data_IF_079566867038
#
_entry.id   IF_079566867038
#
_cell.length_a   1.000
_cell.length_b   1.000
_cell.length_c   1.000
_cell.angle_alpha   90.00
_cell.angle_beta   90.00
_cell.angle_gamma   90.00
#
_symmetry.space_group_name_H-M   'P 1'
#
loop_
_entity.id
_entity.type
_entity.pdbx_description
1 polymer ?
#
# COMPACT_ATOMS: atom_id res chain seq x y z
N UNK A 1 2.89 9.33 22.83
CA UNK A 1 2.72 7.94 22.60
C UNK A 1 2.51 7.49 21.72
N UNK A 2 3.71 6.60 21.35
CA UNK A 2 3.54 5.73 20.17
C UNK A 2 2.48 5.39 19.43
N UNK A 3 2.90 5.25 18.18
CA UNK A 3 1.95 3.87 17.04
C UNK A 3 2.67 3.17 16.59
N UNK A 4 2.22 1.88 16.14
CA UNK A 4 2.83 0.95 15.81
C UNK A 4 1.85 0.97 14.71
N UNK A 5 3.19 0.43 13.43
CA UNK A 5 2.52 0.28 12.44
C UNK A 5 2.93 -1.11 12.07
N UNK A 6 2.31 -1.79 11.56
CA UNK A 6 3.25 -3.23 10.94
C UNK A 6 3.27 -3.20 8.78
N UNK A 7 4.00 -3.05 8.30
CA UNK A 7 3.98 -3.79 6.79
C UNK A 7 3.64 -5.28 6.63
N UNK A 8 3.18 -5.50 6.28
CA UNK A 8 3.04 -7.77 5.56
C UNK A 8 3.21 -8.03 4.30
N UNK A 9 3.73 -8.96 3.92
CA UNK A 9 3.16 -9.63 2.85
C UNK A 9 2.34 -10.38 2.95
N UNK A 10 2.13 -10.79 4.19
CA UNK A 10 0.86 -11.63 4.68
C UNK A 10 1.39 -12.97 4.72
N UNK A 11 2.68 -13.69 4.48
CA UNK A 11 3.35 -15.13 3.71
C UNK A 11 2.86 -16.17 5.54
N UNK A 12 3.31 -15.40 6.48
CA UNK A 12 3.22 -15.91 7.73
C UNK A 12 2.39 -15.25 8.96
N UNK A 13 1.44 -14.58 8.57
CA UNK A 13 0.25 -13.73 8.71
C UNK A 13 -0.57 -15.28 8.87
N UNK A 14 -0.29 -15.69 10.32
CA UNK A 14 -1.53 -16.79 11.05
C UNK A 14 -2.38 -16.27 12.30
N UNK A 15 -3.21 -17.14 12.44
CA UNK A 15 -4.37 -16.56 13.66
C UNK A 15 -3.41 -15.82 14.57
N UNK A 16 -2.55 -16.64 15.04
CA UNK A 16 -1.81 -16.29 16.25
C UNK A 16 -1.20 -14.42 16.23
N UNK A 17 -0.48 -14.66 15.14
CA UNK A 17 -0.07 -13.22 14.35
C UNK A 17 -1.36 -12.45 14.32
N UNK A 18 -2.36 -12.06 13.99
CA UNK A 18 -3.44 -11.50 13.71
C UNK A 18 -3.77 -11.30 14.90
N UNK A 19 -3.82 -12.14 16.10
CA UNK A 19 -4.73 -11.86 17.30
C UNK A 19 -3.62 -10.54 17.71
N UNK A 20 -2.56 -11.04 18.07
CA UNK A 20 -1.21 -9.81 18.40
C UNK A 20 -1.35 -8.48 17.50
N UNK A 21 -1.41 -8.59 16.23
CA UNK A 21 -1.50 -7.44 15.81
C UNK A 21 -2.50 -6.66 16.19
N UNK A 22 -3.58 -7.77 16.26
CA UNK A 22 -5.16 -6.36 16.40
C UNK A 22 -4.77 -5.81 17.84
N UNK A 23 -4.02 -6.55 18.66
CA UNK A 23 -4.24 -6.08 20.09
C UNK A 23 -2.64 -5.30 20.08
N UNK A 24 -1.96 -5.19 19.30
CA UNK A 24 -0.53 -3.79 19.29
C UNK A 24 -0.34 -2.88 18.48
N UNK A 25 -1.05 -3.39 17.16
CA UNK A 25 -0.80 -2.41 16.07
C UNK A 25 -2.23 -1.75 15.56
N UNK A 26 -1.72 -0.29 15.60
CA UNK A 26 -2.73 1.04 15.73
C UNK A 26 -2.76 0.87 14.05
N UNK A 27 -1.85 0.47 13.33
CA UNK A 27 -2.11 0.38 11.68
C UNK A 27 -1.46 -1.04 11.18
N UNK A 28 -2.27 -1.26 10.23
CA UNK A 28 -1.44 -2.19 9.05
C UNK A 28 -1.74 -2.16 8.08
N UNK A 29 -0.43 -2.69 6.99
CA UNK A 29 -0.23 -2.24 6.13
C UNK A 29 -0.12 -3.36 5.18
N UNK A 30 -1.25 -4.02 4.56
CA UNK A 30 -0.99 -5.44 3.92
C UNK A 30 -1.08 -5.66 1.96
N UNK A 31 0.35 -6.22 1.94
CA UNK A 31 0.92 -5.77 1.02
C UNK A 31 0.43 -6.90 -0.49
N UNK A 32 -0.33 -5.89 -1.40
CA UNK A 32 -1.28 -6.85 -2.70
C UNK A 32 -1.21 -6.12 -3.97
N UNK A 33 -0.89 -5.92 -4.61
CA UNK A 33 -0.52 -5.30 -5.67
C UNK A 33 -2.02 -4.76 -6.97
N UNK A 34 -2.58 -5.92 -6.36
CA UNK A 34 -4.41 -5.48 -7.32
C UNK A 34 -4.66 -6.96 -7.43
N UNK A 35 -5.42 -7.42 -9.20
CA UNK A 35 -5.44 -8.55 -9.23
C UNK A 35 -4.76 -9.06 -9.34
N UNK A 36 -4.71 -11.06 -9.43
CA UNK A 36 -3.91 -12.02 -9.61
C UNK A 36 -2.61 -12.12 -9.80
N UNK A 37 -3.02 -12.00 -11.40
CA UNK A 37 -1.97 -12.09 -12.53
C UNK A 37 -0.74 -10.65 -12.40
N UNK A 38 -1.69 -9.58 -11.58
CA UNK A 38 -0.58 -8.50 -11.36
C UNK A 38 0.52 -8.79 -10.06
N UNK A 39 -0.34 -9.17 -8.75
CA UNK A 39 -0.04 -9.65 -7.98
C UNK A 39 1.18 -10.85 -8.00
N UNK A 40 0.86 -11.72 -8.42
CA UNK A 40 1.31 -12.91 -8.91
C UNK A 40 2.73 -12.58 -9.77
N UNK A 41 2.64 -11.78 -10.48
CA UNK A 41 3.79 -11.52 -11.35
C UNK A 41 4.62 -10.77 -10.48
N UNK A 42 4.71 -9.82 -9.72
CA UNK A 42 5.68 -9.21 -8.46
C UNK A 42 5.89 -9.50 -7.62
N UNK A 43 5.17 -10.22 -7.31
CA UNK A 43 5.30 -10.84 -5.88
C UNK A 43 5.32 -12.33 -5.91
N UNK A 44 5.85 -13.41 -6.82
CA UNK A 44 6.18 -14.48 -6.91
C UNK A 44 6.60 -15.45 -5.51
N UNK A 45 6.42 -16.78 -4.99
CA UNK A 45 7.57 -17.33 -4.58
C UNK A 45 8.62 -17.87 -4.76
N UNK A 46 9.86 -17.98 -4.06
CA UNK A 46 11.05 -18.48 -4.56
C UNK A 46 11.32 -19.59 -5.83
N UNK A 47 9.99 -20.25 -5.50
CA UNK A 47 9.89 -21.63 -6.45
C UNK A 47 8.85 -21.14 -8.04
N UNK A 48 8.63 -19.69 -7.80
CA UNK A 48 7.96 -19.54 -9.37
C UNK A 48 6.60 -19.06 -8.94
N UNK A 49 5.97 -19.78 -8.21
CA UNK A 49 4.81 -20.05 -7.62
C UNK A 49 3.86 -18.48 -7.37
N UNK A 50 2.68 -18.14 -7.80
CA UNK A 50 2.42 -17.11 -7.03
C UNK A 50 1.78 -16.80 -5.80
N UNK A 51 2.07 -15.86 -4.93
CA UNK A 51 1.72 -16.03 -3.83
C UNK A 51 0.28 -15.37 -3.26
N UNK A 52 -0.58 -14.92 -3.87
CA UNK A 52 -2.37 -14.06 -4.06
C UNK A 52 -2.64 -15.09 -3.37
N UNK A 53 -2.95 -16.29 -3.59
CA UNK A 53 -4.51 -17.30 -3.16
C UNK A 53 -4.18 -17.44 -1.85
N UNK A 54 -2.31 -17.36 -1.14
CA UNK A 54 -2.52 -17.63 0.20
C UNK A 54 -2.64 -16.38 0.95
N UNK A 55 -2.04 -15.13 0.19
CA UNK A 55 -2.21 -14.30 1.30
C UNK A 55 -3.58 -13.46 1.41
N UNK A 56 -4.72 -13.47 0.15
CA UNK A 56 -5.47 -13.12 -0.07
C UNK A 56 -6.76 -13.42 1.46
N UNK A 57 -6.82 -14.83 1.13
CA UNK A 57 -8.12 -15.12 2.77
C UNK A 57 -7.93 -14.47 3.79
N UNK A 58 -6.17 -14.07 4.12
CA UNK A 58 -5.52 -13.74 5.36
C UNK A 58 -5.77 -12.32 5.40
N UNK A 59 -5.86 -11.68 4.51
CA UNK A 59 -6.53 -10.03 4.41
C UNK A 59 -7.53 -9.78 4.78
N UNK A 60 -8.41 -10.21 3.90
CA UNK A 60 -9.92 -10.86 3.76
C UNK A 60 -10.28 -10.59 5.49
N UNK A 61 -9.69 -11.61 6.26
CA UNK A 61 -9.63 -11.83 7.55
C UNK A 61 -9.48 -10.87 8.49
N UNK A 62 -8.41 -10.30 8.51
CA UNK A 62 -7.87 -8.98 9.34
C UNK A 62 -8.27 -8.29 9.43
N UNK A 63 -8.74 -7.33 7.68
CA UNK A 63 -9.37 -6.07 7.39
C UNK A 63 -11.02 -6.41 8.22
N UNK A 64 -11.73 -7.55 7.81
CA UNK A 64 -12.77 -8.09 9.05
C UNK A 64 -13.54 -7.83 10.27
N UNK A 65 -11.87 -8.60 10.81
CA UNK A 65 -11.47 -8.51 12.31
C UNK A 65 -11.07 -7.13 12.59
N UNK A 66 -10.79 -5.97 12.24
CA UNK A 66 -10.81 -4.40 12.38
C UNK A 66 -11.66 -3.81 12.36
N UNK A 67 -12.91 -4.39 11.61
CA UNK A 67 -14.05 -3.53 11.25
C UNK A 67 -13.79 -2.38 9.72
N UNK A 68 -12.91 -2.87 8.95
CA UNK A 68 -12.60 -2.58 7.93
C UNK A 68 -11.69 -0.87 8.24
N UNK A 69 -11.49 -0.65 9.25
CA UNK A 69 -10.55 0.55 9.84
C UNK A 69 -8.99 0.07 10.24
N UNK A 70 -8.25 0.87 10.57
CA UNK A 70 -7.07 0.75 11.00
C UNK A 70 -6.14 -0.25 10.00
N UNK A 71 -6.39 -0.20 8.84
CA UNK A 71 -5.40 -0.91 7.70
C UNK A 71 -5.23 -0.29 6.69
N UNK A 72 -4.49 -1.04 5.54
CA UNK A 72 -4.37 -0.68 4.29
C UNK A 72 -4.17 -1.85 3.31
N UNK A 73 -5.13 -2.29 2.33
CA UNK A 73 -4.40 -2.59 1.26
C UNK A 73 -2.99 -1.73 0.30
N UNK A 74 -1.84 -2.30 0.12
CA UNK A 74 -1.62 -1.46 -0.25
C UNK A 74 -0.47 -2.12 -1.54
N UNK A 75 -0.76 -1.88 -2.85
CA UNK A 75 0.23 -2.06 -3.82
C UNK A 75 0.77 -1.24 -4.46
N UNK A 76 1.38 -1.90 -5.72
CA UNK A 76 2.01 -1.06 -6.33
C UNK A 76 2.25 -1.02 -8.20
N UNK A 77 1.50 0.26 -8.86
CA UNK A 77 1.59 0.09 -10.29
C UNK A 77 2.69 0.25 -11.21
N UNK A 78 2.77 -0.30 -11.87
CA UNK A 78 4.02 -0.24 -12.80
C UNK A 78 4.11 -0.62 -14.43
N UNK A 79 4.86 -0.05 -15.32
CA UNK A 79 4.64 -0.25 -16.51
C UNK A 79 4.04 -1.02 -16.91
N UNK A 80 4.20 -2.22 -16.40
CA UNK A 80 3.52 -3.52 -16.70
C UNK A 80 1.46 -4.09 -16.13
N UNK A 81 1.40 -2.51 -15.42
CA UNK A 81 -0.18 -2.61 -14.99
C UNK A 81 -0.60 -1.76 -15.37
N UNK A 82 0.09 -0.61 -15.96
CA UNK A 82 -1.08 0.79 -15.69
C UNK A 82 -2.40 1.29 -15.87
N UNK A 83 -2.90 0.43 -16.59
CA UNK A 83 -4.38 0.24 -16.25
C UNK A 83 -4.78 -0.08 -14.68
N UNK A 84 -3.94 0.69 -13.49
CA UNK A 84 -3.92 0.20 -12.39
C UNK A 84 -5.52 0.39 -11.76
N UNK A 85 -6.47 1.37 -12.11
CA UNK A 85 -7.43 1.71 -11.77
C UNK A 85 -8.37 0.61 -11.59
N UNK A 86 -8.18 -1.03 -12.50
CA UNK A 86 -8.73 -1.97 -12.21
C UNK A 86 -8.53 -2.41 -11.45
N UNK A 87 -6.93 -2.74 -10.88
CA UNK A 87 -6.52 -3.31 -9.75
C UNK A 87 -7.01 -2.90 -8.70
N UNK A 88 -7.26 -1.56 -8.29
CA UNK A 88 -7.87 -0.49 -7.21
C UNK A 88 -9.49 -1.41 -6.80
N UNK A 89 -9.63 -1.23 -8.35
CA UNK A 89 -11.84 -1.92 -8.14
C UNK A 89 -11.39 -3.17 -7.83
N UNK A 90 -10.66 -4.25 -7.89
CA UNK A 90 -10.65 -5.61 -8.11
C UNK A 90 -10.75 -5.27 -6.89
N UNK A 91 -10.03 -4.59 -5.84
CA UNK A 91 -9.52 -4.61 -4.67
C UNK A 91 -10.75 -4.51 -3.55
N UNK A 92 -11.31 -3.33 -4.22
CA UNK A 92 -12.57 -2.60 -3.89
C UNK A 92 -14.00 -3.82 -4.10
N UNK A 93 -13.93 -4.66 -4.73
CA UNK A 93 -14.92 -5.49 -5.43
C UNK A 93 -14.88 -6.85 -4.05
N UNK A 94 -13.98 -6.86 -3.48
CA UNK A 94 -13.37 -7.83 -2.42
C UNK A 94 -13.52 -7.48 -1.19
N UNK A 95 -14.19 -6.32 -0.82
CA UNK A 95 -15.12 -5.88 0.03
C UNK A 95 -13.62 -4.93 0.55
N UNK A 96 -12.46 -4.55 0.49
CA UNK A 96 -11.58 -3.68 1.16
C UNK A 96 -12.08 -2.22 0.66
N UNK A 97 -12.11 -1.86 2.17
CA UNK A 97 -12.60 -0.47 2.16
C UNK A 97 -11.47 0.67 2.33
N UNK A 98 -10.04 0.20 2.59
CA UNK A 98 -9.10 1.11 2.57
C UNK A 98 -7.74 0.37 1.58
N UNK A 99 -7.67 1.27 0.25
CA UNK A 99 -7.18 0.93 -0.66
C UNK A 99 -5.90 2.02 -0.68
N UNK A 100 -4.79 1.90 -1.18
CA UNK A 100 -3.48 2.58 -1.44
C UNK A 100 -2.93 1.89 -2.72
N UNK A 101 -2.63 2.29 -3.96
CA UNK A 101 -1.92 1.85 -4.89
C UNK A 101 -1.05 2.31 -5.69
N UNK A 102 0.13 2.46 -5.41
CA UNK A 102 1.33 3.76 -5.41
C UNK A 102 1.99 3.29 -7.02
N UNK A 103 2.34 4.32 -7.35
CA UNK A 103 3.25 4.33 -8.77
C UNK A 103 4.53 3.90 -7.66
N UNK A 104 5.18 2.86 -8.72
CA UNK A 104 6.42 2.55 -8.89
C UNK A 104 7.75 3.04 -8.40
N UNK A 105 8.60 3.18 -7.51
CA UNK A 105 9.92 3.90 -7.32
C UNK A 105 11.33 3.48 -7.73
N UNK A 106 11.93 3.57 -8.65
CA UNK A 106 13.14 2.78 -8.87
C UNK A 106 14.09 3.55 -10.20
N UNK A 107 14.98 2.55 -10.52
CA UNK A 107 15.82 3.37 -11.49
C UNK A 107 15.15 3.48 -13.25
N UNK A 108 15.26 4.02 -13.77
CA UNK A 108 14.33 4.18 -14.75
C UNK A 108 15.20 3.43 -16.31
N UNK A 109 15.88 2.63 -15.68
CA UNK A 109 16.65 1.38 -16.06
C UNK A 109 16.00 0.41 -15.98
N UNK A 110 14.68 0.25 -15.09
CA UNK A 110 14.40 -1.32 -14.96
C UNK A 110 13.27 -1.65 -15.41
N UNK A 111 13.18 -2.78 -16.48
CA UNK A 111 11.77 -3.16 -17.04
C UNK A 111 10.51 -2.54 -16.93
N UNK A 112 10.51 -2.77 -15.51
CA UNK A 112 9.02 -1.82 -15.12
C UNK A 112 8.91 -0.93 -14.73
N UNK A 113 10.07 0.15 -15.06
CA UNK A 113 9.58 1.74 -14.48
C UNK A 113 8.91 2.13 -15.51
N UNK A 114 8.38 3.35 -14.95
CA UNK A 114 7.11 3.90 -15.27
C UNK A 114 8.05 5.09 -16.30
N UNK A 115 7.66 5.40 -17.36
CA UNK A 115 8.53 6.77 -18.03
C UNK A 115 7.19 7.84 -18.34
N UNK A 116 8.22 9.25 -18.83
CA UNK A 116 7.64 9.95 -18.63
C UNK A 116 5.89 10.24 -19.68
N UNK A 117 6.30 9.45 -20.45
CA UNK A 117 5.48 9.05 -22.21
C UNK A 117 4.14 7.99 -21.65
N UNK A 118 4.16 7.79 -20.17
CA UNK A 118 3.41 7.07 -19.59
C UNK A 118 2.18 7.73 -19.15
N UNK A 119 2.56 8.88 -18.55
CA UNK A 119 1.77 9.69 -17.67
C UNK A 119 0.37 10.02 -18.03
N UNK A 120 0.52 10.51 -19.42
CA UNK A 120 -1.01 10.68 -20.19
C UNK A 120 -2.24 9.37 -19.89
N UNK A 121 -1.67 8.04 -19.94
CA UNK A 121 -2.33 7.07 -19.65
C UNK A 121 -2.84 6.89 -17.94
N UNK A 122 -1.93 6.97 -17.63
CA UNK A 122 -1.60 7.06 -16.01
C UNK A 122 -2.89 8.61 -15.67
N UNK A 123 -2.79 9.14 -16.39
CA UNK A 123 -3.86 10.46 -15.61
C UNK A 123 -5.19 9.71 -16.04
N UNK A 124 -5.50 9.51 -17.38
CA UNK A 124 -6.40 9.01 -17.77
C UNK A 124 -7.46 7.89 -16.71
N UNK A 125 -6.32 7.12 -16.31
CA UNK A 125 -6.80 5.65 -15.22
C UNK A 125 -7.19 6.41 -13.73
N UNK A 126 -7.06 7.87 -13.04
CA UNK A 126 -6.64 8.16 -11.96
C UNK A 126 -8.26 9.20 -12.30
N UNK A 127 -8.86 9.59 -13.83
CA UNK A 127 -9.98 10.16 -13.96
C UNK A 127 -10.97 9.21 -13.57
N UNK A 128 -10.50 8.16 -14.34
CA UNK A 128 -11.46 6.72 -14.49
C UNK A 128 -11.64 6.32 -13.07
N UNK A 129 -10.60 6.57 -12.13
CA UNK A 129 -10.95 6.03 -10.80
C UNK A 129 -11.77 6.55 -10.07
N UNK A 130 -11.89 7.85 -10.44
CA UNK A 130 -12.23 8.96 -9.63
C UNK A 130 -13.78 8.92 -9.81
N UNK A 131 -14.27 9.16 -11.32
CA UNK A 131 -15.29 8.47 -11.79
C UNK A 131 -16.02 7.64 -11.14
N UNK A 132 -15.71 6.42 -10.75
CA UNK A 132 -16.00 5.26 -10.46
C UNK A 132 -16.35 5.61 -8.92
N UNK A 133 -15.64 5.73 -8.38
CA UNK A 133 -15.19 6.57 -6.79
C UNK A 133 -16.92 7.29 -6.48
N UNK A 134 -17.22 8.35 -6.75
CA UNK A 134 -18.25 8.90 -7.08
C UNK A 134 -19.17 8.36 -7.20
N UNK A 135 -19.56 7.40 -8.23
CA UNK A 135 -20.43 6.18 -8.68
C UNK A 135 -21.08 5.32 -7.60
N UNK A 136 -20.04 5.14 -6.56
CA UNK A 136 -19.58 4.39 -5.29
C UNK A 136 -20.41 4.89 -4.07
N UNK A 137 -19.82 5.87 -4.50
CA UNK A 137 -19.93 7.05 -3.06
C UNK A 137 -21.52 7.04 -2.45
N UNK A 138 -21.72 6.60 -1.19
CA UNK A 138 -22.54 6.28 -0.30
C UNK A 138 -23.51 4.80 -0.75
N UNK A 139 -22.63 4.08 -1.45
CA UNK A 139 -22.75 2.71 -1.77
C UNK A 139 -22.60 1.33 -0.49
N UNK A 140 -23.06 0.51 -0.94
CA UNK A 140 -22.00 -0.63 -0.04
C UNK A 140 -20.90 -0.86 -0.93
N UNK A 141 -20.82 -0.41 -2.15
CA UNK A 141 -19.21 -0.73 -2.37
C UNK A 141 -18.27 0.58 -2.66
N UNK A 142 -18.68 1.39 -1.59
CA UNK A 142 -17.68 2.28 -1.48
C UNK A 142 -16.88 2.74 -0.50
N UNK A 143 -15.21 2.70 -0.87
CA UNK A 143 -14.05 2.76 -0.80
C UNK A 143 -13.22 3.77 -0.39
N UNK A 144 -12.28 3.86 0.29
CA UNK A 144 -11.38 4.95 0.60
C UNK A 144 -10.57 4.95 -0.64
N UNK A 145 -10.09 5.24 -1.68
CA UNK A 145 -8.57 5.43 -2.12
C UNK A 145 -7.42 6.57 -1.71
N UNK A 146 -6.42 6.19 -1.02
CA UNK A 146 -5.16 7.04 -0.51
C UNK A 146 -5.27 8.20 -0.97
N UNK A 147 -4.71 8.46 -2.00
CA UNK A 147 -4.45 9.65 -3.31
C UNK A 147 -5.28 10.69 -2.64
N UNK A 148 -6.71 10.33 -3.12
CA UNK A 148 -7.90 11.23 -2.76
C UNK A 148 -7.84 12.15 -1.70
N UNK A 149 -7.72 10.65 -0.60
CA UNK A 149 -7.72 11.53 0.91
C UNK A 149 -7.49 13.05 1.01
N UNK A 150 -7.77 13.69 0.22
CA UNK A 150 -7.01 15.07 0.68
C UNK A 150 -8.03 16.16 1.14
N UNK A 151 -7.37 16.55 2.75
CA UNK A 151 -8.12 17.92 3.02
C UNK A 151 -7.95 19.25 2.52
N UNK A 152 -8.89 19.29 1.49
CA UNK A 152 -9.29 20.53 0.84
C UNK A 152 -9.90 21.79 1.45
N UNK A 153 -9.83 21.80 2.69
CA UNK A 153 -10.06 22.75 3.42
C UNK A 153 -9.23 23.76 4.18
N UNK A 154 -7.94 23.06 4.38
CA UNK A 154 -7.12 23.25 5.54
C UNK A 154 -5.71 23.87 4.31
N UNK A 155 -6.10 23.89 3.13
CA UNK A 155 -4.74 24.57 2.63
C UNK A 155 -3.75 23.60 2.19
N UNK A 156 -2.52 24.06 1.56
CA UNK A 156 -1.26 23.43 1.54
C UNK A 156 -0.74 23.11 2.81
N UNK A 157 -0.42 21.78 2.94
CA UNK A 157 0.48 21.69 4.14
C UNK A 157 2.07 22.55 3.98
N UNK A 158 2.11 23.15 4.34
CA UNK A 158 3.73 24.01 4.58
C UNK A 158 4.65 23.00 5.36
N UNK A 159 3.98 22.44 6.24
CA UNK A 159 5.03 21.53 7.37
C UNK A 159 5.73 20.48 6.00
N UNK A 160 4.86 19.96 5.48
CA UNK A 160 5.74 18.50 4.54
C UNK A 160 6.41 19.66 3.52
N UNK A 161 6.49 20.58 3.01
CA UNK A 161 6.81 21.11 2.03
C UNK A 161 8.30 21.41 2.56
N UNK A 162 8.41 21.90 4.46
CA UNK A 162 9.61 22.59 4.86
C UNK A 162 10.80 21.14 5.59
N UNK A 163 9.81 20.28 5.49
CA UNK A 163 10.55 18.78 6.54
C UNK A 163 10.30 17.53 5.76
N UNK A 164 9.81 17.69 4.13
CA UNK A 164 9.70 16.70 3.54
C UNK A 164 8.70 15.43 4.45
N UNK A 165 8.89 14.26 3.89
CA UNK A 165 7.96 13.24 4.58
C UNK A 165 8.55 12.87 5.83
N UNK A 166 9.47 13.28 6.85
CA UNK A 166 9.47 13.56 8.19
C UNK A 166 10.68 12.18 8.62
N UNK A 167 11.29 11.64 7.34
CA UNK A 167 12.20 10.56 7.64
C UNK A 167 13.03 10.75 8.80
N UNK A 168 13.26 9.89 9.12
CA UNK A 168 14.70 10.02 10.66
C UNK A 168 14.12 11.35 11.65
N UNK A 169 13.32 11.94 11.88
CA UNK A 169 12.61 13.13 12.64
C UNK A 169 11.03 12.89 13.14
N UNK A 170 10.05 12.28 12.32
CA UNK A 170 8.82 12.28 12.57
C UNK A 170 8.92 10.42 12.97
N UNK A 171 9.22 9.74 11.94
CA UNK A 171 9.50 8.48 12.17
C UNK A 171 10.85 7.61 11.53
N UNK A 172 11.10 6.28 12.38
CA UNK A 172 11.81 5.32 12.20
C UNK A 172 11.59 3.90 11.68
N UNK A 173 12.46 3.46 11.03
CA UNK A 173 11.89 2.27 10.78
C UNK A 173 13.38 1.43 12.15
N UNK A 174 12.88 0.10 12.76
CA UNK A 174 13.47 -0.89 13.17
C UNK A 174 13.13 -2.03 12.47
N UNK A 175 14.65 -2.62 12.89
CA UNK A 175 14.77 -4.28 12.24
C UNK A 175 14.46 -4.58 13.00
N UNK A 176 13.86 -6.32 12.72
CA UNK A 176 13.85 -7.27 13.59
C UNK A 176 15.49 -7.76 15.27
N UNK A 177 16.75 -7.26 14.70
CA UNK A 177 17.42 -7.06 15.49
C UNK A 177 17.85 -5.91 16.14
N UNK A 178 16.98 -5.19 15.89
CA UNK A 178 17.02 -3.43 16.49
C UNK A 178 17.91 -2.91 15.81
N UNK A 179 18.09 -2.65 14.93
CA UNK A 179 18.81 -1.95 14.36
C UNK A 179 18.18 -0.60 13.76
N UNK A 180 18.13 0.76 13.83
CA UNK A 180 17.52 1.80 13.54
C UNK A 180 17.92 2.63 12.27
N UNK A 181 16.84 2.78 11.41
CA UNK A 181 17.22 3.44 9.96
C UNK A 181 16.39 4.88 10.13
N UNK A 182 16.46 5.83 9.36
CA UNK A 182 15.73 7.16 8.81
C UNK A 182 14.43 6.56 8.31
N UNK A 183 14.53 5.62 7.47
CA UNK A 183 12.98 5.17 6.90
C UNK A 183 13.16 3.78 6.38
N UNK A 184 12.13 3.03 6.26
CA UNK A 184 12.42 1.93 5.75
C UNK A 184 12.83 1.68 4.68
N UNK A 185 12.92 2.32 3.74
CA UNK A 185 13.68 2.51 2.43
C UNK A 185 15.18 2.15 2.62
N UNK A 186 15.75 2.86 3.60
CA UNK A 186 16.95 2.40 3.97
C UNK A 186 17.46 1.25 4.51
N UNK A 187 16.63 0.48 4.74
CA UNK A 187 17.20 -0.58 5.79
C UNK A 187 18.05 -1.57 4.95
N UNK A 188 18.74 -1.74 5.46
CA UNK A 188 20.13 -2.68 4.70
C UNK A 188 21.30 -1.59 4.31
N UNK A 189 21.08 -0.41 4.22
CA UNK A 189 22.30 0.31 3.65
C UNK A 189 22.97 0.63 4.84
N UNK A 190 24.28 0.19 5.05
CA UNK A 190 25.03 0.75 6.44
C UNK A 190 24.79 2.17 6.17
N UNK A 191 25.79 2.72 5.43
CA UNK A 191 25.74 4.68 5.67
C UNK A 191 24.78 5.28 6.46
N UNK A 192 22.83 4.52 6.34
CA UNK A 192 21.96 4.93 6.78
C UNK A 192 21.83 4.59 8.45
N UNK A 193 22.65 3.72 8.94
CA UNK A 193 22.53 2.83 10.23
C UNK A 193 22.39 3.96 11.05
N UNK A 194 21.81 4.32 12.16
CA UNK A 194 21.47 5.22 13.03
C UNK A 194 21.99 5.24 14.26
#
# INVERSE_FOLDING_TARGET
RFRFTLTTNGVLLNDEVQEFVNREMDNVVLSIDGRKEVHDRMRPFRNGKGSYDLVLPKFEKLAESRNQEKYYVRGTFTKNNKDFSNDVLHLADLGFKQISVEPVVGSDEEDYALQAEDLPEIFAEYDKLAAEMVNRYHTDKDFNFFHFMLDLTGGPCVAKRLSGCGSGTEYLAVTPWGDLYPCHQFVGEEKYLM
#
